data_IF_294475534338
#
_entry.id   IF_294475534338
#
_cell.length_a   1.000
_cell.length_b   1.000
_cell.length_c   1.000
_cell.angle_alpha   90.00
_cell.angle_beta   90.00
_cell.angle_gamma   90.00
#
_symmetry.space_group_name_H-M   'P 1'
#
loop_
_entity.id
_entity.type
_entity.pdbx_description
1 polymer ?
#
# COMPACT_ATOMS: atom_id res chain seq x y z
N UNK A 1 -1.02 -7.96 24.47
CA UNK A 1 0.10 -7.89 23.58
C UNK A 1 -0.10 -6.49 23.54
N UNK A 2 0.14 -5.23 24.13
CA UNK A 2 0.09 -4.23 24.14
C UNK A 2 1.09 -3.38 24.15
N UNK A 3 1.46 -2.59 22.89
CA UNK A 3 2.62 -2.04 22.76
C UNK A 3 3.10 -1.80 20.73
N UNK A 4 2.55 -2.73 20.18
CA UNK A 4 3.23 -2.71 18.66
C UNK A 4 2.79 -2.22 17.84
N UNK A 5 1.03 -1.85 17.90
CA UNK A 5 0.45 -0.56 17.22
C UNK A 5 0.06 0.15 18.04
N UNK A 6 -0.04 1.68 17.80
CA UNK A 6 -1.50 3.02 18.27
C UNK A 6 -2.43 2.17 18.56
N UNK A 7 -3.10 2.75 20.07
CA UNK A 7 -4.23 2.82 20.32
C UNK A 7 -5.20 3.01 19.44
N UNK A 8 -5.10 4.10 18.75
CA UNK A 8 -5.95 4.44 17.53
C UNK A 8 -6.73 2.93 16.68
N UNK A 9 -5.69 2.13 16.83
CA UNK A 9 -5.58 0.80 15.66
C UNK A 9 -6.64 0.29 16.04
N UNK A 10 -6.65 0.00 17.43
CA UNK A 10 -7.50 -1.09 18.54
C UNK A 10 -9.23 -1.16 17.69
N UNK A 11 -9.96 -0.55 16.55
CA UNK A 11 -10.96 -0.60 15.95
C UNK A 11 -10.97 -1.41 14.72
N UNK A 12 -9.33 -1.57 14.31
CA UNK A 12 -9.31 -2.16 12.84
C UNK A 12 -9.11 -3.88 13.17
N UNK A 13 -9.93 -4.69 12.04
CA UNK A 13 -9.94 -6.17 12.48
C UNK A 13 -8.51 -6.93 12.49
N UNK A 14 -7.51 -6.35 11.22
CA UNK A 14 -6.28 -6.66 11.09
C UNK A 14 -5.31 -5.20 10.68
N UNK A 15 -4.72 -5.26 12.32
CA UNK A 15 -3.52 -3.70 12.24
C UNK A 15 -2.74 -4.60 12.01
N UNK A 16 -1.92 -5.75 11.83
CA UNK A 16 -0.82 -6.13 11.17
C UNK A 16 -0.78 -6.41 9.47
N UNK A 17 -2.03 -5.95 8.98
CA UNK A 17 -2.03 -5.84 7.68
C UNK A 17 -2.01 -4.28 7.29
N UNK A 18 -2.76 -3.47 8.35
CA UNK A 18 -2.69 -2.14 8.64
C UNK A 18 -0.66 -1.55 8.27
N UNK A 19 -0.11 -2.35 9.59
CA UNK A 19 1.49 -2.09 9.58
C UNK A 19 2.09 -2.71 8.69
N UNK A 20 2.05 -3.50 7.80
CA UNK A 20 2.57 -4.10 6.23
C UNK A 20 2.38 -3.08 5.29
N UNK A 21 0.68 -2.55 5.23
CA UNK A 21 0.18 -1.66 4.52
C UNK A 21 1.19 -0.10 4.40
N UNK A 22 1.28 0.10 5.42
CA UNK A 22 2.37 1.02 6.21
C UNK A 22 3.96 1.30 5.81
N UNK A 23 4.22 -0.23 5.55
CA UNK A 23 5.65 -0.23 4.98
C UNK A 23 5.79 -0.43 3.39
N UNK A 24 4.51 -1.07 2.67
CA UNK A 24 4.84 -0.99 1.26
C UNK A 24 4.68 0.22 0.68
N UNK A 25 3.50 1.22 1.35
CA UNK A 25 3.68 2.50 1.29
C UNK A 25 4.92 3.78 1.02
N UNK A 26 5.38 2.83 2.12
CA UNK A 26 6.81 3.78 2.49
C UNK A 26 7.41 3.30 1.60
N UNK A 27 8.22 2.49 1.11
CA UNK A 27 8.78 1.65 0.15
C UNK A 27 8.49 1.90 -1.28
N UNK A 28 7.06 2.16 -1.72
CA UNK A 28 6.60 2.81 -3.02
C UNK A 28 7.23 4.36 -3.31
N UNK A 29 7.83 4.89 -1.90
CA UNK A 29 7.43 6.63 -2.15
C UNK A 29 9.09 6.50 -2.51
N UNK A 30 9.80 5.98 -2.77
CA UNK A 30 11.81 5.67 -3.19
C UNK A 30 10.72 5.44 -5.02
N UNK A 31 11.31 6.19 -5.98
CA UNK A 31 11.60 5.67 -7.12
C UNK A 31 12.75 4.86 -7.34
N UNK A 32 13.37 4.47 -6.38
CA UNK A 32 14.37 3.30 -6.62
C UNK A 32 13.74 2.09 -6.47
N UNK A 33 12.82 2.21 -5.77
CA UNK A 33 12.57 0.90 -5.02
C UNK A 33 11.70 0.11 -6.68
N UNK A 34 11.07 1.28 -7.79
CA UNK A 34 10.86 0.28 -8.95
C UNK A 34 11.82 -0.22 -9.66
N UNK A 35 13.78 -0.17 -9.56
CA UNK A 35 14.43 -0.50 -10.64
C UNK A 35 14.74 -2.00 -10.31
N UNK A 36 14.12 -2.47 -9.10
CA UNK A 36 13.85 -3.83 -8.94
C UNK A 36 12.91 -4.57 -9.05
N UNK A 37 12.67 -5.60 -10.03
CA UNK A 37 11.78 -6.49 -10.46
C UNK A 37 10.72 -7.27 -9.57
N UNK A 38 12.09 -7.76 -8.56
CA UNK A 38 11.26 -8.62 -7.67
C UNK A 38 10.23 -7.62 -6.63
N UNK A 39 10.58 -6.40 -5.76
CA UNK A 39 9.76 -5.24 -5.32
C UNK A 39 8.44 -4.72 -5.91
N UNK A 40 8.82 -4.80 -7.45
CA UNK A 40 7.58 -4.26 -7.66
C UNK A 40 6.54 -5.41 -8.04
N UNK A 41 6.88 -6.88 -8.13
CA UNK A 41 6.32 -7.84 -8.07
C UNK A 41 5.78 -7.89 -6.67
N UNK A 42 6.72 -7.59 -5.69
CA UNK A 42 5.57 -7.95 -3.80
C UNK A 42 5.28 -6.83 -4.05
N UNK A 43 5.05 -5.57 -4.09
CA UNK A 43 4.06 -4.57 -4.50
C UNK A 43 2.64 -5.26 -5.14
N UNK A 44 2.76 -5.52 -5.94
CA UNK A 44 1.66 -5.72 -7.07
C UNK A 44 1.01 -6.91 -6.62
N UNK A 45 1.49 -7.77 -6.13
CA UNK A 45 1.19 -9.24 -5.04
C UNK A 45 0.33 -8.71 -4.23
N UNK A 46 1.04 -7.47 -3.09
CA UNK A 46 0.05 -7.18 -1.76
C UNK A 46 -1.21 -6.06 -2.43
N UNK A 47 -1.12 -5.32 -3.57
CA UNK A 47 -1.77 -4.43 -3.42
C UNK A 47 -3.48 -4.94 -4.30
N UNK A 48 -2.93 -5.90 -4.99
CA UNK A 48 -3.41 -6.62 -6.07
C UNK A 48 -4.71 -8.26 -5.73
N UNK A 49 -3.61 -8.47 -5.50
CA UNK A 49 -3.59 -10.40 -5.12
C UNK A 49 -4.12 -10.99 -3.62
N UNK A 50 -3.04 -10.34 -2.65
CA UNK A 50 -3.40 -10.68 -1.24
C UNK A 50 -4.69 -9.74 -0.46
N UNK A 51 -5.35 -8.64 -1.10
CA UNK A 51 -5.82 -7.83 -0.30
C UNK A 51 -6.92 -7.50 -1.17
N UNK A 52 -7.96 -6.98 -1.09
CA UNK A 52 -9.18 -6.69 -1.82
C UNK A 52 -8.80 -5.08 -2.38
N UNK A 53 -7.94 -4.17 -2.20
CA UNK A 53 -7.75 -3.49 -2.34
C UNK A 53 -7.88 -2.47 -3.80
N UNK A 54 -8.10 -3.31 -4.80
CA UNK A 54 -8.45 -3.34 -5.97
C UNK A 54 -9.78 -3.65 -6.30
N UNK A 55 -10.11 -4.34 -6.05
CA UNK A 55 -11.67 -4.93 -6.24
C UNK A 55 -12.60 -4.67 -5.60
N UNK A 56 -12.56 -4.64 -4.26
CA UNK A 56 -13.11 -3.79 -3.15
C UNK A 56 -12.68 -3.15 -1.75
N UNK A 57 -11.81 -1.54 -2.52
CA UNK A 57 -11.19 -1.01 -1.09
C UNK A 57 -12.28 -0.60 -0.38
N UNK A 58 -13.63 -0.55 -0.59
CA UNK A 58 -14.60 -0.15 0.94
C UNK A 58 -14.96 -1.20 1.44
N UNK A 59 -14.64 -2.39 1.00
CA UNK A 59 -14.52 -3.48 2.34
C UNK A 59 -13.60 -3.68 2.63
N UNK A 60 -12.31 -2.94 3.18
CA UNK A 60 -11.53 -2.70 3.92
C UNK A 60 -11.52 -1.59 4.79
N UNK A 61 -12.54 -1.18 4.97
CA UNK A 61 -13.09 0.08 6.06
C UNK A 61 -13.31 -1.09 7.30
N UNK A 62 -12.99 -0.90 8.38
CA UNK A 62 -12.84 -1.29 9.53
C UNK A 62 -11.73 -2.89 9.66
N UNK A 63 -11.83 -3.56 8.25
CA UNK A 63 -10.27 -3.98 8.16
C UNK A 63 -9.17 -4.07 8.34
N UNK A 64 -8.94 -3.02 7.31
CA UNK A 64 -7.39 -2.18 7.36
C UNK A 64 -7.16 -0.62 7.42
N UNK A 65 -8.21 -0.05 6.73
CA UNK A 65 -8.41 1.24 6.79
C UNK A 65 -9.60 1.88 7.82
N UNK A 66 -9.34 3.07 7.42
CA UNK A 66 -10.57 3.72 8.81
C UNK A 66 -11.75 4.07 8.04
N UNK A 67 -11.65 5.02 7.19
CA UNK A 67 -12.55 5.43 6.84
C UNK A 67 -12.49 5.83 4.82
N UNK A 68 -13.60 6.20 4.21
CA UNK A 68 -13.95 6.73 3.08
C UNK A 68 -11.86 7.46 2.61
N UNK A 69 -12.06 8.34 3.15
CA UNK A 69 -10.42 9.06 2.77
C UNK A 69 -9.60 8.08 2.55
N UNK A 70 -9.40 7.22 3.35
CA UNK A 70 -8.35 6.54 3.39
C UNK A 70 -8.44 5.47 2.25
N UNK A 71 -9.85 5.01 1.61
CA UNK A 71 -10.10 4.17 1.02
C UNK A 71 -9.76 5.14 -0.76
N UNK A 72 -9.70 6.38 -0.32
CA UNK A 72 -9.63 7.17 -2.13
C UNK A 72 -8.35 7.43 -1.99
N UNK A 73 -7.80 7.39 -1.52
CA UNK A 73 -6.06 7.15 -1.02
C UNK A 73 -5.81 5.96 -2.05
N UNK A 74 -6.39 4.87 -1.41
CA UNK A 74 -5.80 3.43 -1.63
C UNK A 74 -6.31 3.25 -3.08
N UNK A 75 -7.28 3.96 -3.53
CA UNK A 75 -7.96 3.28 -4.79
C UNK A 75 -7.30 4.48 -5.98
N UNK A 76 -6.60 5.74 -5.64
CA UNK A 76 -5.52 6.53 -6.39
C UNK A 76 -4.26 5.65 -6.52
N UNK A 77 -3.50 5.23 -5.81
CA UNK A 77 -2.80 4.31 -6.05
C UNK A 77 -2.70 2.95 -6.92
N UNK A 78 -3.99 2.42 -6.68
CA UNK A 78 -4.15 1.02 -7.59
C UNK A 78 -4.33 1.55 -9.28
N UNK A 79 -4.91 2.78 -9.12
CA UNK A 79 -5.24 3.24 -10.21
C UNK A 79 -4.27 3.60 -10.98
N UNK A 80 -3.24 4.18 -10.30
CA UNK A 80 -1.66 4.47 -10.74
C UNK A 80 -0.68 3.61 -11.15
N UNK A 81 -1.01 2.36 -10.46
CA UNK A 81 -0.29 0.87 -10.86
C UNK A 81 -1.14 0.56 -12.13
N UNK A 82 -2.36 0.48 -12.05
CA UNK A 82 -2.87 -0.06 -12.96
C UNK A 82 -2.66 0.82 -14.41
N UNK A 83 -2.51 1.91 -14.38
CA UNK A 83 -2.18 2.72 -15.45
C UNK A 83 -0.55 2.72 -15.98
N UNK A 84 0.39 2.62 -14.97
CA UNK A 84 1.80 2.30 -15.17
C UNK A 84 1.99 0.89 -15.72
N UNK A 85 1.36 -0.37 -15.38
CA UNK A 85 1.14 -1.30 -15.68
C UNK A 85 0.86 -1.73 -17.44
N UNK A 86 -0.39 -0.54 -17.34
CA UNK A 86 -1.05 -1.10 -18.32
C UNK A 86 -1.81 -2.19 -18.76
N UNK A 87 -2.88 -2.67 -19.76
CA UNK A 87 -3.23 -3.95 -20.28
C UNK A 87 -2.77 -5.02 -20.73
N UNK A 88 -2.57 -5.80 -19.70
CA UNK A 88 -1.31 -6.94 -20.03
C UNK A 88 -1.44 -8.13 -19.32
N UNK A 89 -1.02 -9.65 -19.69
CA UNK A 89 -1.27 -11.06 -18.80
C UNK A 89 -0.28 -11.13 -17.91
N UNK A 90 1.30 -10.42 -18.66
CA UNK A 90 2.23 -10.11 -17.42
C UNK A 90 2.99 -8.95 -17.48
N UNK A 91 3.44 -8.92 -16.44
CA UNK A 91 4.55 -7.38 -16.18
C UNK A 91 5.33 -7.36 -16.78
N UNK A 92 4.90 -6.16 -17.19
CA UNK A 92 5.92 -5.39 -18.26
C UNK A 92 7.16 -5.06 -17.84
N UNK A 93 8.48 -5.00 -18.93
CA UNK A 93 9.78 -4.44 -18.07
C UNK A 93 9.80 -3.15 -17.20
N UNK A 94 9.70 -3.58 -15.67
CA UNK A 94 9.61 -2.53 -15.02
C UNK A 94 10.82 -1.12 -14.89
N UNK A 95 11.90 -1.52 -15.67
CA UNK A 95 12.55 -0.11 -15.85
C UNK A 95 12.74 0.44 -17.03
N UNK A 96 11.51 0.39 -18.08
CA UNK A 96 11.11 0.92 -18.78
C UNK A 96 9.97 1.88 -18.14
N UNK A 97 8.87 1.74 -17.47
CA UNK A 97 7.96 2.24 -17.04
C UNK A 97 8.44 3.79 -16.64
N UNK A 98 7.44 4.94 -16.54
CA UNK A 98 7.04 5.68 -16.05
C UNK A 98 6.28 5.49 -14.48
N UNK A 99 6.72 5.45 -13.46
CA UNK A 99 6.59 4.75 -12.14
C UNK A 99 6.32 6.79 -11.16
N UNK A 100 6.83 7.52 -12.00
CA UNK A 100 6.25 8.82 -11.27
C UNK A 100 4.95 9.20 -10.63
N UNK A 101 4.15 8.84 -11.20
CA UNK A 101 2.20 8.83 -10.69
C UNK A 101 2.31 7.98 -9.93
N UNK A 102 2.85 6.73 -10.11
CA UNK A 102 2.75 5.67 -8.67
C UNK A 102 3.30 6.28 -7.25
N UNK A 103 4.73 6.95 -7.33
CA UNK A 103 5.05 7.33 -6.71
C UNK A 103 4.34 8.46 -6.07
N UNK A 104 3.99 9.45 -6.79
CA UNK A 104 3.56 10.52 -5.82
C UNK A 104 1.98 9.89 -5.32
N UNK A 105 1.34 8.76 -6.22
CA UNK A 105 0.00 8.45 -5.30
C UNK A 105 0.51 7.65 -3.97
N UNK A 106 1.54 7.16 -3.67
CA UNK A 106 2.13 6.33 -2.55
C UNK A 106 2.44 7.39 -1.55
N UNK A 107 3.41 8.66 -2.25
CA UNK A 107 3.63 9.77 -1.28
C UNK A 107 2.31 10.09 -0.44
N UNK A 108 1.24 10.49 -1.25
CA UNK A 108 -0.10 11.16 -0.72
C UNK A 108 -0.86 9.98 0.09
N UNK A 109 -1.16 8.79 -0.40
CA UNK A 109 -1.63 7.60 0.85
C UNK A 109 -0.27 7.46 2.21
N UNK A 110 0.62 7.08 1.59
CA UNK A 110 1.54 7.03 3.05
C UNK A 110 1.31 8.47 4.10
N UNK A 111 1.27 9.24 3.93
CA UNK A 111 1.60 10.25 4.42
C UNK A 111 0.06 10.70 4.82
N UNK A 112 -1.13 10.10 4.33
CA UNK A 112 -2.41 10.49 4.74
C UNK A 112 -2.33 8.99 5.92
N UNK A 113 -2.30 7.97 5.78
CA UNK A 113 -2.66 6.96 6.28
C UNK A 113 -1.57 7.19 7.61
N UNK A 114 -0.41 7.76 8.06
CA UNK A 114 0.29 7.60 8.59
C UNK A 114 -0.11 8.64 9.85
N UNK A 115 -1.13 9.54 9.65
CA UNK A 115 -1.51 10.28 10.47
C UNK A 115 -2.50 9.53 11.81
N UNK A 116 -2.86 8.30 10.91
CA UNK A 116 -3.43 7.59 12.34
C UNK A 116 -2.38 6.66 13.10
N UNK A 117 -1.05 7.05 13.01
CA UNK A 117 -0.30 6.49 13.90
C UNK A 117 0.63 5.63 13.00
N UNK A 118 2.20 5.19 13.30
CA UNK A 118 3.62 4.33 12.83
C UNK A 118 3.07 3.30 13.58
N UNK A 119 3.02 1.73 12.90
CA UNK A 119 3.21 1.04 14.06
C UNK A 119 4.35 0.85 14.19
N UNK A 120 4.82 0.05 15.69
CA UNK A 120 6.33 -0.42 16.31
C UNK A 120 7.05 -1.22 15.34
N UNK A 121 8.04 -1.14 14.64
CA UNK A 121 8.57 -1.86 13.92
C UNK A 121 9.16 -2.99 14.83
N UNK A 122 8.70 -4.65 14.79
CA UNK A 122 9.18 -5.97 15.62
C UNK A 122 10.75 -5.77 15.31
N UNK A 123 11.68 -5.77 16.18
CA UNK A 123 13.07 -5.74 15.84
C UNK A 123 12.88 -7.29 15.56
N UNK A 124 13.19 -7.69 14.40
CA UNK A 124 14.07 -8.50 13.56
C UNK A 124 12.86 -10.47 13.42
N UNK A 125 12.11 -10.80 12.96
CA UNK A 125 11.88 -11.58 12.28
C UNK A 125 13.04 -12.66 11.69
#
# INVERSE_FOLDING_TARGET
>A
MTGQYPDSWASLRFPNQRAELVFYLRDCCDPHHYLDSDEVHFDVHFFFDDHDFADDPMGMIGAVLFDDVEVAAMTRLVRAYKAAIGPGQRMPDVGHIDWAAVVEAAKAAYALILQRGEPVPVPGG
#
